data_IF_893341182139
#
_entry.id   IF_893341182139
#
_cell.length_a   1.000
_cell.length_b   1.000
_cell.length_c   1.000
_cell.angle_alpha   90.00
_cell.angle_beta   90.00
_cell.angle_gamma   90.00
#
_symmetry.space_group_name_H-M   'P 1'
#
loop_
_entity.id
_entity.type
_entity.pdbx_description
1 polymer ?
#
# COMPACT_ATOMS: atom_id res chain seq x y z
N UNK A 1 19.34 9.98 -36.24
CA UNK A 1 17.83 9.89 -35.60
C UNK A 1 17.96 9.92 -34.13
N UNK A 2 18.76 8.57 -33.51
CA UNK A 2 18.65 9.03 -32.09
C UNK A 2 19.55 9.76 -31.63
N UNK A 3 20.60 10.83 -31.84
CA UNK A 3 21.55 11.84 -31.71
C UNK A 3 19.76 12.89 -31.43
N UNK A 4 19.06 13.41 -32.06
CA UNK A 4 17.59 13.88 -32.27
C UNK A 4 16.55 13.97 -31.38
N UNK A 5 16.29 11.94 -30.90
CA UNK A 5 15.44 11.98 -29.98
C UNK A 5 16.71 12.21 -28.11
N UNK A 6 17.70 11.72 -28.40
CA UNK A 6 18.30 12.54 -26.80
C UNK A 6 18.10 13.80 -26.85
N UNK A 7 17.97 15.05 -27.44
CA UNK A 7 18.17 16.11 -27.44
C UNK A 7 16.80 16.42 -26.77
N UNK A 8 15.67 15.48 -27.83
CA UNK A 8 14.42 16.09 -27.62
C UNK A 8 14.22 15.41 -25.89
N UNK A 9 14.64 14.61 -25.25
CA UNK A 9 14.11 14.21 -24.02
C UNK A 9 14.75 14.70 -23.16
N UNK A 10 16.02 15.32 -23.03
CA UNK A 10 16.79 16.30 -22.28
C UNK A 10 15.76 17.77 -22.06
N UNK A 11 15.70 18.50 -23.69
CA UNK A 11 14.83 19.86 -23.18
C UNK A 11 13.57 19.84 -22.88
N UNK A 12 12.46 18.04 -23.46
CA UNK A 12 11.44 18.35 -23.10
C UNK A 12 10.89 17.79 -22.26
N UNK A 13 11.92 17.03 -21.51
CA UNK A 13 11.20 15.44 -19.90
C UNK A 13 12.29 16.61 -19.15
N UNK A 14 13.44 17.17 -18.77
CA UNK A 14 14.42 17.43 -17.93
C UNK A 14 14.31 18.57 -17.59
N UNK A 15 13.51 19.65 -18.73
CA UNK A 15 13.53 21.01 -18.43
C UNK A 15 12.01 21.37 -17.81
N UNK A 16 12.01 22.42 -17.37
CA UNK A 16 10.75 23.22 -16.08
C UNK A 16 10.36 24.05 -17.08
N UNK A 17 11.51 24.20 -18.20
CA UNK A 17 10.67 25.52 -19.22
C UNK A 17 11.34 25.26 -20.67
N UNK A 18 10.80 24.42 -21.46
CA UNK A 18 10.75 23.87 -23.02
C UNK A 18 10.99 24.81 -23.65
N UNK A 19 12.51 25.66 -24.07
CA UNK A 19 12.10 26.97 -25.20
C UNK A 19 12.18 26.74 -26.07
N UNK A 20 12.12 25.23 -26.55
CA UNK A 20 12.56 24.74 -28.17
C UNK A 20 10.78 23.88 -28.62
N UNK A 21 10.49 24.08 -30.04
CA UNK A 21 9.16 23.71 -30.40
C UNK A 21 9.42 22.05 -30.81
N UNK A 22 8.86 21.41 -30.50
CA UNK A 22 9.58 19.75 -30.70
C UNK A 22 8.48 19.60 -31.89
N UNK A 23 9.53 19.18 -33.01
CA UNK A 23 8.79 17.80 -34.19
C UNK A 23 7.77 16.89 -33.56
N UNK A 24 6.46 17.09 -33.92
CA UNK A 24 5.82 16.12 -33.83
C UNK A 24 6.24 15.12 -34.48
N UNK A 25 7.10 14.26 -35.53
CA UNK A 25 7.53 13.02 -35.86
C UNK A 25 8.43 12.59 -34.93
N UNK A 26 9.10 13.73 -34.25
CA UNK A 26 10.22 13.10 -33.01
C UNK A 26 9.22 12.90 -31.86
N UNK A 27 8.54 13.35 -31.55
CA UNK A 27 7.77 13.53 -30.51
C UNK A 27 7.21 12.10 -30.01
N UNK A 28 6.32 11.39 -31.11
CA UNK A 28 5.76 10.26 -31.47
C UNK A 28 7.08 8.86 -31.95
N UNK A 29 8.45 9.22 -32.25
CA UNK A 29 9.11 8.35 -32.30
C UNK A 29 9.78 7.78 -30.68
N UNK A 30 9.83 8.76 -30.22
CA UNK A 30 10.43 8.61 -28.35
C UNK A 30 9.23 7.73 -28.12
N UNK A 31 8.01 8.15 -28.38
CA UNK A 31 6.87 7.21 -27.54
C UNK A 31 7.15 5.89 -28.01
N UNK A 32 7.07 5.62 -29.04
CA UNK A 32 7.23 3.97 -29.60
C UNK A 32 8.87 3.51 -29.07
N UNK A 33 9.68 4.25 -28.97
CA UNK A 33 11.32 4.04 -28.57
C UNK A 33 10.96 3.46 -26.98
N UNK A 34 9.84 4.28 -26.36
CA UNK A 34 9.83 3.96 -24.75
C UNK A 34 8.91 3.39 -24.43
N UNK A 35 7.88 3.04 -24.78
CA UNK A 35 6.53 2.52 -24.53
C UNK A 35 6.29 1.11 -25.34
N UNK A 36 6.85 1.00 -26.58
CA UNK A 36 6.02 0.25 -27.85
C UNK A 36 7.77 -0.63 -28.12
N UNK A 37 8.60 -0.65 -28.17
CA UNK A 37 10.07 -1.61 -28.28
C UNK A 37 10.08 -2.09 -27.43
N UNK A 38 10.79 -3.53 -27.58
CA UNK A 38 10.90 -4.32 -26.59
C UNK A 38 12.22 -3.97 -25.80
N UNK A 39 11.67 -4.87 -24.16
CA UNK A 39 12.18 -4.60 -23.58
C UNK A 39 13.97 -4.14 -23.20
N UNK A 40 14.67 -4.99 -24.24
CA UNK A 40 16.23 -4.67 -24.38
C UNK A 40 16.37 -3.32 -25.36
N UNK A 41 15.72 -3.21 -26.57
CA UNK A 41 16.29 -1.76 -26.76
C UNK A 41 15.34 -1.25 -26.37
N UNK A 42 14.47 -0.71 -25.36
CA UNK A 42 14.28 0.54 -24.99
C UNK A 42 15.14 1.05 -23.64
N UNK A 43 15.95 -0.48 -23.04
CA UNK A 43 16.93 -0.01 -22.05
C UNK A 43 18.12 0.19 -22.75
N UNK A 44 18.72 -0.25 -24.08
CA UNK A 44 19.63 0.14 -24.58
C UNK A 44 19.52 1.82 -25.24
N UNK A 45 18.34 2.14 -25.49
CA UNK A 45 18.29 3.41 -25.81
C UNK A 45 18.33 4.36 -24.49
N UNK A 46 17.91 4.06 -23.15
CA UNK A 46 17.64 4.65 -22.17
C UNK A 46 19.26 4.90 -21.28
N UNK A 47 19.84 3.59 -21.24
CA UNK A 47 21.51 3.71 -20.75
C UNK A 47 22.02 4.59 -22.07
N UNK A 48 22.15 4.76 -23.48
CA UNK A 48 22.92 5.77 -24.07
C UNK A 48 21.95 6.77 -23.69
N UNK A 49 21.12 7.67 -23.75
CA UNK A 49 20.66 8.65 -23.21
C UNK A 49 21.43 9.06 -21.99
N UNK A 50 21.07 8.04 -21.08
CA UNK A 50 21.76 8.83 -19.67
C UNK A 50 23.44 8.55 -19.61
N UNK A 51 24.09 7.67 -20.38
CA UNK A 51 25.33 7.85 -21.09
C UNK A 51 25.91 9.44 -21.90
N UNK A 52 25.37 9.85 -22.46
CA UNK A 52 25.03 10.99 -23.20
C UNK A 52 25.23 12.18 -22.22
N UNK A 53 24.14 12.51 -21.02
CA UNK A 53 24.33 13.14 -19.97
C UNK A 53 25.29 13.24 -18.70
N UNK A 54 25.76 12.15 -19.24
CA UNK A 54 26.91 11.63 -17.70
C UNK A 54 28.53 12.85 -18.37
N UNK A 55 28.56 13.48 -17.03
CA UNK A 55 29.62 14.53 -17.22
C UNK A 55 31.25 13.40 -18.02
N UNK A 56 31.33 11.90 -17.84
CA UNK A 56 32.39 11.33 -18.00
C UNK A 56 32.40 10.34 -19.18
N UNK A 57 30.44 10.29 -19.50
CA UNK A 57 30.27 9.23 -20.52
C UNK A 57 30.09 8.12 -20.37
N UNK A 58 30.02 7.49 -18.40
CA UNK A 58 30.11 6.33 -17.64
C UNK A 58 28.19 6.28 -17.18
N UNK A 59 27.99 5.54 -16.92
CA UNK A 59 27.00 5.67 -16.47
C UNK A 59 27.00 5.52 -15.01
N UNK A 60 26.62 5.78 -13.85
CA UNK A 60 26.51 5.58 -12.62
C UNK A 60 24.94 5.31 -11.98
N UNK A 61 25.00 4.08 -10.76
CA UNK A 61 23.74 4.33 -9.98
C UNK A 61 23.47 5.75 -9.56
N UNK A 62 23.97 6.87 -9.55
CA UNK A 62 23.35 8.26 -9.35
C UNK A 62 22.60 8.66 -10.26
N UNK A 63 23.14 8.46 -11.31
CA UNK A 63 22.40 8.82 -12.92
C UNK A 63 21.10 7.95 -13.13
N UNK A 64 20.94 6.52 -12.62
CA UNK A 64 19.78 5.64 -12.95
C UNK A 64 18.93 6.03 -12.13
N UNK A 65 19.25 6.78 -10.52
CA UNK A 65 18.36 6.80 -9.47
C UNK A 65 17.66 7.77 -9.64
N UNK A 66 18.14 9.16 -10.16
CA UNK A 66 17.67 10.15 -10.48
C UNK A 66 16.71 10.14 -11.59
N UNK A 67 16.99 9.17 -13.07
CA UNK A 67 16.22 8.99 -13.97
C UNK A 67 14.59 8.65 -13.46
N UNK A 68 14.94 7.56 -12.41
CA UNK A 68 13.87 7.16 -11.65
C UNK A 68 13.10 8.07 -11.37
N UNK A 69 13.77 8.60 -10.09
CA UNK A 69 13.35 9.38 -9.47
C UNK A 69 12.17 10.58 -9.86
N UNK A 70 12.86 11.02 -11.46
CA UNK A 70 12.43 11.88 -12.41
C UNK A 70 11.24 11.48 -13.36
N UNK A 71 11.15 10.15 -13.46
CA UNK A 71 9.65 9.35 -13.75
C UNK A 71 9.04 9.12 -13.03
N UNK A 72 9.01 9.07 -11.47
CA UNK A 72 8.01 9.10 -10.63
C UNK A 72 7.55 10.25 -10.26
N UNK A 73 8.63 11.78 -10.17
CA UNK A 73 7.97 12.98 -10.31
C UNK A 73 7.36 13.15 -11.68
N UNK A 74 7.50 13.12 -12.96
CA UNK A 74 6.75 13.46 -13.77
C UNK A 74 5.20 12.83 -13.78
N UNK A 75 5.10 11.46 -13.23
CA UNK A 75 4.22 10.69 -13.14
C UNK A 75 3.03 11.64 -12.16
N UNK A 76 3.55 12.20 -11.18
CA UNK A 76 3.20 12.56 -9.83
C UNK A 76 2.49 14.55 -10.29
N UNK A 77 3.26 14.98 -11.23
CA UNK A 77 2.67 16.11 -11.97
C UNK A 77 1.54 16.06 -12.72
N UNK A 78 1.95 15.21 -14.10
CA UNK A 78 0.57 15.03 -14.82
C UNK A 78 -0.46 14.44 -14.17
N UNK A 79 -0.35 13.79 -12.91
CA UNK A 79 -2.41 13.38 -12.65
C UNK A 79 -2.70 14.60 -11.53
N UNK A 80 -1.23 15.17 -11.28
CA UNK A 80 -1.80 16.29 -10.36
C UNK A 80 -2.64 17.88 -11.30
N UNK A 81 -1.57 17.82 -12.76
CA UNK A 81 -2.11 19.14 -13.64
C UNK A 81 -3.60 18.37 -14.21
N UNK A 82 -3.37 17.30 -14.66
CA UNK A 82 -5.10 16.53 -15.51
C UNK A 82 -6.24 16.34 -13.95
N UNK A 83 -5.66 17.06 -12.47
CA UNK A 83 -6.86 16.47 -11.73
C UNK A 83 -7.65 15.25 -11.81
N UNK A 84 -6.72 14.55 -12.00
CA UNK A 84 -7.22 12.76 -12.04
C UNK A 84 -7.84 12.40 -10.54
N UNK A 85 -9.27 11.83 -10.99
CA UNK A 85 -10.66 11.84 -9.83
C UNK A 85 -9.02 10.69 -8.66
N UNK A 86 -8.59 9.62 -8.74
CA UNK A 86 -7.95 8.96 -8.24
C UNK A 86 -7.21 9.53 -7.16
N UNK A 87 -6.15 10.15 -7.79
CA UNK A 87 -5.13 10.59 -6.96
C UNK A 87 -5.68 12.21 -6.34
N UNK A 88 -6.84 12.44 -6.63
CA UNK A 88 -7.71 13.52 -5.88
C UNK A 88 -8.24 13.09 -4.48
N UNK A 89 -8.71 12.03 -4.92
CA UNK A 89 -9.23 11.23 -3.77
C UNK A 89 -8.54 10.84 -2.09
N UNK A 90 -6.75 11.03 -2.47
CA UNK A 90 -6.40 11.19 -1.62
C UNK A 90 -5.71 12.46 -1.20
N UNK A 91 -5.34 13.23 -2.09
CA UNK A 91 -5.25 14.79 -2.23
C UNK A 91 -6.22 15.51 -1.12
N UNK A 92 -7.59 15.23 -1.31
CA UNK A 92 -8.27 16.00 -0.79
C UNK A 92 -8.38 15.58 1.11
N UNK A 93 -7.74 14.55 1.56
CA UNK A 93 -7.36 14.52 2.64
C UNK A 93 -6.33 15.00 3.98
N UNK A 94 -5.55 15.61 2.77
CA UNK A 94 -4.11 16.46 3.35
C UNK A 94 -3.15 16.06 2.84
N UNK A 95 -3.15 14.13 2.35
CA UNK A 95 -1.76 14.14 2.33
C UNK A 95 -0.94 14.64 1.20
N UNK A 96 0.75 14.87 1.70
CA UNK A 96 1.29 15.49 1.19
C UNK A 96 1.83 14.69 0.26
N UNK A 97 2.74 15.56 -1.26
CA UNK A 97 3.97 14.71 -1.95
C UNK A 97 5.13 15.42 -1.48
N UNK A 98 6.22 14.65 -0.28
CA UNK A 98 7.20 15.31 -0.04
C UNK A 98 8.29 15.12 -1.09
N UNK A 99 9.44 15.86 -1.05
CA UNK A 99 10.49 15.67 -2.24
C UNK A 99 11.48 14.44 -1.94
N UNK A 100 11.29 14.02 -0.29
CA UNK A 100 12.38 13.64 0.09
C UNK A 100 12.60 11.89 -0.14
N UNK A 101 10.51 11.71 -0.08
CA UNK A 101 10.14 10.63 -0.23
C UNK A 101 10.20 9.97 -1.40
N UNK A 102 9.88 10.66 -2.80
CA UNK A 102 9.92 10.13 -3.96
C UNK A 102 11.66 10.11 -4.35
N UNK A 103 12.59 10.36 -3.57
CA UNK A 103 14.39 9.74 -3.73
C UNK A 103 14.11 8.78 -2.55
N UNK A 104 13.42 8.36 -2.00
CA UNK A 104 13.36 7.07 -0.88
C UNK A 104 12.35 6.22 -2.26
N UNK A 105 11.84 6.34 -2.23
CA UNK A 105 11.22 4.96 -3.53
C UNK A 105 11.97 4.68 -4.71
N UNK A 106 12.72 5.89 -5.11
CA UNK A 106 13.78 5.75 -6.40
C UNK A 106 14.92 4.96 -6.20
N UNK A 107 15.49 4.87 -4.63
CA UNK A 107 16.61 4.39 -4.27
C UNK A 107 15.92 3.11 -3.71
N UNK A 108 14.74 3.13 -3.21
CA UNK A 108 14.25 1.24 -3.09
C UNK A 108 14.27 0.91 -3.98
N UNK A 109 13.36 1.46 -5.81
CA UNK A 109 13.63 0.60 -7.05
C UNK A 109 15.05 0.14 -7.49
N UNK A 110 15.83 1.40 -7.10
CA UNK A 110 17.01 0.93 -7.40
C UNK A 110 18.24 -0.09 -6.73
N UNK A 111 18.00 -0.68 -5.32
CA UNK A 111 18.44 -1.15 -4.19
C UNK A 111 19.26 -2.15 -4.50
N UNK A 112 18.70 -3.13 -5.73
CA UNK A 112 19.71 -4.44 -6.26
C UNK A 112 20.93 -3.58 -7.23
N UNK A 113 20.84 -2.55 -7.82
CA UNK A 113 22.14 -2.05 -8.68
C UNK A 113 22.72 -1.62 -7.51
N UNK A 114 22.82 -1.08 -6.47
CA UNK A 114 23.98 -0.23 -5.38
C UNK A 114 24.40 -1.62 -5.23
N UNK A 115 24.44 -2.53 -4.93
CA UNK A 115 25.19 -3.76 -4.77
C UNK A 115 26.02 -4.39 -6.10
N UNK A 116 26.22 -3.59 -7.14
CA UNK A 116 26.73 -4.21 -8.34
C UNK A 116 28.28 -3.48 -8.49
N UNK A 117 28.94 -4.03 -8.73
CA UNK A 117 30.54 -3.39 -9.68
C UNK A 117 30.57 -3.22 -10.76
N UNK A 118 29.42 -3.02 -11.87
CA UNK A 118 29.68 -2.98 -13.16
C UNK A 118 27.64 -2.69 -13.32
N UNK A 119 27.26 -0.67 -12.81
CA UNK A 119 26.17 -0.58 -13.37
C UNK A 119 25.90 -0.77 -14.43
N UNK A 120 26.67 -0.94 -15.62
CA UNK A 120 25.66 -0.75 -16.96
C UNK A 120 25.68 -1.81 -17.63
N UNK A 121 26.14 -3.31 -17.36
CA UNK A 121 25.61 -4.70 -17.40
C UNK A 121 24.52 -5.09 -16.82
N UNK A 122 24.06 -4.20 -15.57
CA UNK A 122 23.46 -4.71 -14.47
C UNK A 122 22.29 -4.24 -14.62
N UNK A 123 22.11 -3.03 -15.38
CA UNK A 123 21.03 -1.57 -15.95
C UNK A 123 19.72 -2.46 -16.51
N UNK A 124 20.64 -3.84 -17.27
CA UNK A 124 19.69 -4.17 -18.35
C UNK A 124 18.85 -5.07 -17.49
N UNK A 125 19.37 -6.08 -16.62
CA UNK A 125 18.82 -6.97 -15.85
C UNK A 125 17.74 -6.52 -14.88
N UNK A 126 18.59 -5.36 -14.00
CA UNK A 126 17.48 -4.76 -13.51
C UNK A 126 16.40 -4.21 -13.79
N UNK A 127 16.84 -3.39 -15.06
CA UNK A 127 15.43 -2.63 -15.91
C UNK A 127 13.92 -3.95 -16.09
N UNK A 128 14.77 -4.73 -16.85
CA UNK A 128 13.73 -6.32 -16.98
C UNK A 128 13.29 -7.24 -15.72
N UNK A 129 13.77 -7.06 -14.11
CA UNK A 129 13.54 -7.55 -13.19
C UNK A 129 12.16 -6.18 -12.57
N UNK A 130 12.44 -5.30 -12.57
CA UNK A 130 12.00 -4.75 -12.06
C UNK A 130 10.43 -4.29 -12.38
N UNK A 131 9.69 -4.65 -11.81
CA UNK A 131 8.25 -4.79 -12.19
C UNK A 131 7.66 -2.96 -11.90
N UNK A 132 7.65 -3.11 -10.96
CA UNK A 132 7.21 -1.36 -10.61
C UNK A 132 7.78 -0.45 -11.11
N UNK A 133 8.84 -0.31 -11.53
CA UNK A 133 9.42 0.66 -12.19
C UNK A 133 8.85 0.77 -13.83
N UNK A 134 8.70 -0.57 -14.40
CA UNK A 134 8.06 -0.61 -15.65
C UNK A 134 6.71 -0.02 -15.71
N UNK A 135 5.93 -0.61 -14.77
CA UNK A 135 4.38 -0.34 -14.30
C UNK A 135 4.75 1.46 -14.76
N UNK A 136 5.83 2.02 -13.29
CA UNK A 136 5.80 3.68 -13.70
C UNK A 136 5.78 4.17 -14.69
N UNK A 137 6.80 3.82 -15.64
CA UNK A 137 6.95 4.40 -16.66
C UNK A 137 6.29 4.32 -17.93
N UNK A 138 5.84 3.03 -17.72
CA UNK A 138 4.68 2.95 -19.07
C UNK A 138 3.34 4.03 -18.73
N UNK A 139 2.66 3.52 -17.56
CA UNK A 139 1.74 4.83 -17.39
C UNK A 139 1.97 6.07 -17.17
N UNK A 140 2.85 6.47 -17.35
CA UNK A 140 3.77 8.01 -17.43
C UNK A 140 3.65 8.10 -19.02
N UNK A 141 4.32 7.28 -19.88
CA UNK A 141 4.32 7.36 -20.98
C UNK A 141 2.70 7.93 -21.39
N UNK A 142 2.26 6.90 -21.17
CA UNK A 142 0.63 6.44 -21.23
C UNK A 142 -0.18 8.07 -21.11
N UNK A 143 -0.11 8.47 -20.32
CA UNK A 143 -0.31 9.59 -19.81
C UNK A 143 0.10 10.77 -20.57
N UNK A 144 1.45 11.24 -20.78
CA UNK A 144 2.13 12.45 -21.66
C UNK A 144 1.78 11.98 -22.90
N UNK A 145 1.77 11.10 -23.00
CA UNK A 145 1.08 10.74 -24.77
C UNK A 145 -0.60 11.02 -24.83
N UNK A 146 -0.94 11.33 -23.82
CA UNK A 146 -2.32 10.78 -24.13
C UNK A 146 -3.35 9.65 -24.96
N UNK A 147 -2.43 8.53 -24.82
CA UNK A 147 -2.53 7.58 -25.09
C UNK A 147 -4.12 6.37 -24.54
N UNK A 148 -4.72 5.92 -25.12
CA UNK A 148 -5.69 5.43 -24.37
C UNK A 148 -5.82 4.57 -23.25
N UNK A 149 -6.01 4.83 -22.35
CA UNK A 149 -6.17 3.79 -21.31
C UNK A 149 -7.31 2.37 -21.28
N UNK A 150 -7.23 1.71 -20.53
CA UNK A 150 -8.52 0.52 -20.32
C UNK A 150 -9.17 1.57 -19.42
N UNK A 151 -10.38 1.62 -18.96
CA UNK A 151 -11.11 2.33 -17.90
C UNK A 151 -11.29 1.06 -16.86
N UNK A 152 -11.04 1.22 -15.55
CA UNK A 152 -11.24 0.65 -14.62
C UNK A 152 -12.45 1.47 -13.92
N UNK A 153 -13.73 0.57 -13.48
CA UNK A 153 -14.62 0.79 -12.61
C UNK A 153 -14.30 0.72 -11.06
N UNK A 154 -14.49 1.80 -10.73
CA UNK A 154 -13.69 2.21 -8.80
C UNK A 154 -15.39 2.11 -8.68
N UNK A 155 -15.87 0.85 -7.90
CA UNK A 155 -17.33 0.55 -7.57
C UNK A 155 -18.21 1.52 -8.43
N UNK A 156 -19.35 2.38 -8.37
CA UNK A 156 -20.01 2.86 -9.23
C UNK A 156 -19.07 4.04 -9.79
N UNK A 157 -17.69 4.63 -10.01
CA UNK A 157 -16.89 5.56 -10.96
C UNK A 157 -16.62 4.98 -11.87
N UNK A 158 -16.35 5.09 -13.05
CA UNK A 158 -15.58 5.05 -14.25
C UNK A 158 -14.58 6.02 -14.50
N UNK A 159 -13.14 5.61 -14.32
CA UNK A 159 -12.12 6.23 -14.65
C UNK A 159 -10.76 5.76 -15.69
N UNK A 160 -10.18 6.33 -16.14
CA UNK A 160 -8.79 5.62 -16.98
C UNK A 160 -7.93 4.97 -15.78
N UNK A 161 -7.42 3.45 -15.92
CA UNK A 161 -6.69 2.97 -14.77
C UNK A 161 -5.19 3.69 -14.41
N UNK A 162 -5.09 3.86 -13.24
CA UNK A 162 -4.30 4.53 -12.44
C UNK A 162 -3.47 3.91 -11.92
N UNK A 163 -1.99 3.95 -11.41
CA UNK A 163 -1.35 2.97 -10.50
C UNK A 163 -1.44 3.72 -8.93
N UNK A 164 -2.56 4.13 -8.77
CA UNK A 164 -2.88 4.94 -7.36
C UNK A 164 -4.22 4.24 -7.10
N UNK A 165 -4.97 3.80 -6.03
CA UNK A 165 -6.32 3.32 -5.73
C UNK A 165 -6.89 4.22 -5.30
N UNK A 166 -8.16 4.02 -5.65
CA UNK A 166 -9.35 5.40 -4.85
C UNK A 166 -9.41 4.79 -3.69
N UNK A 167 -9.46 6.24 -2.81
CA UNK A 167 -9.08 6.37 -1.21
C UNK A 167 -10.85 6.02 -0.85
N UNK A 168 -11.18 5.29 -0.20
CA UNK A 168 -12.90 5.29 0.20
C UNK A 168 -12.67 5.11 1.90
N UNK A 169 -14.01 4.77 2.50
CA UNK A 169 -13.73 4.49 3.55
C UNK A 169 -14.03 5.29 5.26
N UNK A 170 -13.21 6.83 4.07
CA UNK A 170 -12.93 7.87 5.18
C UNK A 170 -14.74 8.39 5.90
N UNK A 171 -14.36 8.77 7.23
CA UNK A 171 -15.54 9.15 7.68
C UNK A 171 -15.68 10.53 7.21
N UNK A 172 -16.80 11.40 6.84
CA UNK A 172 -17.44 12.33 6.47
C UNK A 172 -16.52 13.66 7.27
N UNK A 173 -16.49 13.32 8.74
CA UNK A 173 -15.99 14.63 9.60
C UNK A 173 -14.49 14.81 9.36
N UNK A 174 -13.49 13.81 8.54
CA UNK A 174 -12.01 13.70 8.28
C UNK A 174 -12.00 14.07 6.81
N UNK A 175 -13.06 14.12 5.49
CA UNK A 175 -12.73 14.54 4.29
C UNK A 175 -12.04 15.14 4.02
N UNK A 176 -11.39 16.26 4.49
CA UNK A 176 -10.17 17.37 4.60
C UNK A 176 -9.11 17.50 5.09
N UNK A 177 -8.89 16.81 6.49
CA UNK A 177 -8.03 16.80 6.57
C UNK A 177 -8.05 15.31 7.93
N UNK A 178 -7.49 14.06 7.28
CA UNK A 178 -7.08 13.47 7.69
C UNK A 178 -5.98 13.00 8.49
N UNK A 179 -5.51 12.09 9.64
CA UNK A 179 -4.50 11.91 10.43
C UNK A 179 -4.29 10.80 9.63
N UNK A 180 -3.84 10.84 8.86
CA UNK A 180 -2.82 9.68 7.77
C UNK A 180 -1.57 9.37 8.62
N UNK A 181 -0.87 8.37 8.55
CA UNK A 181 0.53 7.80 8.51
C UNK A 181 1.43 8.07 7.22
N UNK A 182 0.30 7.59 6.19
CA UNK A 182 1.04 7.60 4.70
C UNK A 182 0.68 8.99 3.94
N UNK A 183 1.74 8.72 3.02
CA UNK A 183 2.08 10.29 2.43
C UNK A 183 1.93 9.38 0.73
N UNK A 184 1.72 10.35 -0.09
CA UNK A 184 1.21 9.73 -1.43
C UNK A 184 2.54 9.03 -2.28
N UNK A 185 3.71 8.97 -2.35
CA UNK A 185 4.67 8.35 -2.24
C UNK A 185 4.55 6.63 -1.68
N UNK A 186 4.27 6.42 -0.47
CA UNK A 186 3.82 5.86 0.42
C UNK A 186 2.82 4.62 -0.23
N UNK A 187 1.77 5.58 -0.60
CA UNK A 187 0.61 4.53 -1.71
C UNK A 187 1.03 4.02 -2.42
N UNK A 188 1.58 4.84 -3.51
CA UNK A 188 2.01 4.28 -5.28
C UNK A 188 3.10 3.39 -4.70
N UNK A 189 3.73 3.27 -3.87
CA UNK A 189 4.64 2.59 -3.75
C UNK A 189 4.11 1.08 -3.26
N UNK A 190 3.55 1.08 -1.67
CA UNK A 190 2.42 -0.20 -1.72
C UNK A 190 1.78 -0.81 -2.99
N UNK A 191 0.98 0.30 -3.08
CA UNK A 191 -0.15 -0.28 -4.08
C UNK A 191 0.28 -0.79 -5.33
N UNK A 192 1.35 -0.46 -5.98
CA UNK A 192 2.24 -1.07 -7.44
C UNK A 192 2.94 -2.65 -6.42
N UNK A 193 3.03 -2.91 -5.86
CA UNK A 193 3.34 -4.20 -5.38
C UNK A 193 2.24 -5.13 -4.85
N UNK A 194 0.80 -4.17 -4.91
CA UNK A 194 -0.11 -5.96 -4.51
C UNK A 194 -0.57 -6.34 -5.36
N UNK A 195 -1.33 -7.70 -5.55
CA UNK A 195 -1.80 -8.19 -6.76
C UNK A 195 -3.11 -7.28 -7.31
N UNK A 196 -2.66 -7.41 -8.97
CA UNK A 196 -3.37 -6.43 -9.78
C UNK A 196 -5.21 -6.51 -9.22
N UNK A 197 -5.68 -7.45 -9.03
CA UNK A 197 -7.28 -7.53 -8.56
C UNK A 197 -7.42 -6.23 -7.12
N UNK A 198 -6.41 -5.93 -6.60
CA UNK A 198 -6.19 -5.13 -5.10
C UNK A 198 -5.66 -3.67 -5.31
N UNK A 199 -5.37 -3.76 -6.51
CA UNK A 199 -4.80 -2.79 -6.20
C UNK A 199 -5.95 -1.05 -6.73
N UNK A 200 -7.12 -1.51 -7.14
CA UNK A 200 -8.23 -0.41 -7.39
C UNK A 200 -8.45 0.59 -6.70
N UNK A 201 -8.99 -0.20 -5.54
CA UNK A 201 -9.46 0.52 -4.19
C UNK A 201 -8.97 0.51 -2.84
N UNK A 202 -8.76 1.54 -1.83
CA UNK A 202 -8.30 1.12 -0.62
C UNK A 202 -9.74 2.06 -0.09
N UNK A 203 -9.80 0.94 1.25
CA UNK A 203 -10.68 1.29 2.11
C UNK A 203 -10.24 1.62 3.47
N UNK A 204 -10.62 2.65 3.92
CA UNK A 204 -10.18 3.03 4.83
C UNK A 204 -11.12 2.25 6.44
N UNK A 205 -10.09 1.62 7.59
CA UNK A 205 -10.96 0.31 8.27
C UNK A 205 -10.40 0.41 9.88
N UNK A 206 -9.29 1.25 9.88
CA UNK A 206 -8.73 1.30 11.32
C UNK A 206 -7.57 2.44 11.64
N UNK A 207 -8.11 3.24 12.16
CA UNK A 207 -6.53 4.17 13.08
C UNK A 207 -6.94 4.26 14.36
N UNK A 208 -6.03 4.43 15.04
CA UNK A 208 -5.81 4.68 16.35
C UNK A 208 -5.91 6.78 16.76
N UNK A 209 -5.43 7.53 15.20
CA UNK A 209 -6.17 8.55 15.72
C UNK A 209 -7.66 8.76 15.41
N UNK A 210 -8.80 7.75 15.14
CA UNK A 210 -9.78 7.88 14.53
C UNK A 210 -10.31 6.93 15.77
N UNK A 211 -10.25 6.06 16.16
CA UNK A 211 -11.06 5.39 17.11
C UNK A 211 -10.43 4.69 18.77
N UNK A 212 -9.07 5.51 18.53
CA UNK A 212 -8.56 5.01 20.12
C UNK A 212 -7.75 3.95 20.28
N UNK A 213 -7.12 3.63 21.00
CA UNK A 213 -5.86 2.78 21.19
C UNK A 213 -6.54 1.17 21.83
N UNK A 214 -7.32 0.61 20.58
CA UNK A 214 -8.47 -0.72 21.76
C UNK A 214 -7.86 -1.83 20.71
N UNK A 215 -7.64 -2.83 20.99
CA UNK A 215 -6.84 -3.95 20.67
C UNK A 215 -8.59 -4.70 19.72
N UNK A 216 -9.39 -4.50 20.52
CA UNK A 216 -10.79 -5.07 20.39
C UNK A 216 -11.82 -4.96 19.45
N UNK A 217 -11.32 -3.04 19.56
CA UNK A 217 -11.89 -2.05 18.13
C UNK A 217 -11.35 -2.65 16.84
N UNK A 218 -9.84 -2.47 16.98
CA UNK A 218 -9.50 -3.12 15.85
C UNK A 218 -9.74 -4.51 15.31
N UNK A 219 -9.92 -5.47 15.77
CA UNK A 219 -10.47 -6.58 15.59
C UNK A 219 -11.84 -6.41 15.00
N UNK A 220 -12.71 -5.76 15.76
CA UNK A 220 -14.25 -5.61 15.12
C UNK A 220 -14.13 -4.71 14.02
N UNK A 221 -12.98 -4.18 13.09
CA UNK A 221 -12.88 -3.24 12.13
C UNK A 221 -12.03 -4.13 10.83
N UNK A 222 -11.57 -4.84 11.77
CA UNK A 222 -10.40 -5.33 10.16
C UNK A 222 -10.95 -7.12 10.03
N UNK A 223 -11.94 -7.46 10.96
CA UNK A 223 -12.49 -8.91 10.61
C UNK A 223 -13.00 -9.00 9.38
N UNK A 224 -13.13 -9.58 9.02
CA UNK A 224 -13.92 -10.08 7.54
C UNK A 224 -14.50 -8.34 6.56
N UNK A 225 -13.22 -7.74 6.22
CA UNK A 225 -12.73 -7.04 5.38
C UNK A 225 -11.84 -7.18 4.02
N UNK A 226 -11.93 -8.74 4.07
CA UNK A 226 -10.79 -9.03 3.20
C UNK A 226 -9.08 -8.61 3.52
N UNK A 227 -8.42 -8.88 2.12
CA UNK A 227 -6.89 -8.47 2.58
C UNK A 227 -6.46 -6.67 2.82
N UNK A 228 -5.76 -6.51 3.44
CA UNK A 228 -5.52 -5.45 4.52
C UNK A 228 -3.95 -4.96 4.11
N UNK A 229 -3.63 -3.86 4.08
CA UNK A 229 -2.34 -3.26 4.57
C UNK A 229 -2.44 -2.42 6.07
N UNK A 230 -1.52 -3.35 6.82
CA UNK A 230 -1.40 -2.72 8.25
C UNK A 230 -0.20 -1.91 8.47
N UNK A 231 -0.36 -0.12 8.64
CA UNK A 231 1.04 0.49 8.70
C UNK A 231 1.05 0.84 10.18
N UNK A 232 1.93 0.38 10.72
CA UNK A 232 2.55 1.05 12.13
C UNK A 232 3.62 2.06 11.85
N UNK A 233 3.41 3.23 13.14
CA UNK A 233 3.97 4.22 13.04
C UNK A 233 4.49 3.75 14.25
N UNK A 234 5.80 3.66 15.02
CA UNK A 234 6.25 3.95 16.33
C UNK A 234 7.03 5.17 16.96
N UNK A 235 7.20 5.06 18.06
CA UNK A 235 6.98 6.28 18.93
C UNK A 235 9.08 6.80 18.57
N UNK A 236 9.66 6.02 17.72
CA UNK A 236 10.69 6.42 16.80
C UNK A 236 10.59 6.77 15.52
N UNK A 237 9.81 7.36 14.99
CA UNK A 237 9.56 7.32 13.79
C UNK A 237 9.39 6.91 12.81
N UNK A 238 9.76 5.57 13.23
CA UNK A 238 9.42 4.16 11.91
C UNK A 238 8.60 3.63 11.36
N UNK A 239 7.99 4.03 10.37
CA UNK A 239 6.89 3.33 9.38
C UNK A 239 7.43 2.45 9.13
N UNK A 240 6.34 1.21 8.97
CA UNK A 240 6.46 -0.04 8.81
C UNK A 240 5.41 -0.86 8.63
N UNK A 241 5.10 -2.04 8.49
CA UNK A 241 3.95 -2.89 8.07
C UNK A 241 4.22 -3.91 7.33
N UNK A 242 2.92 -4.20 6.91
CA UNK A 242 2.54 -5.96 6.18
C UNK A 242 1.26 -5.65 5.36
N UNK A 243 1.86 -6.36 4.40
CA UNK A 243 0.47 -6.33 3.60
C UNK A 243 -0.21 -8.16 3.99
N UNK A 244 -1.12 -8.36 4.18
CA UNK A 244 -2.05 -9.75 4.78
C UNK A 244 -2.87 -9.64 3.49
N UNK A 245 -2.75 -10.92 2.86
CA UNK A 245 -3.12 -11.06 1.62
C UNK A 245 -4.75 -12.12 1.63
N UNK A 246 -5.24 -12.56 3.07
CA UNK A 246 -6.38 -13.14 3.78
C UNK A 246 -6.97 -12.45 4.56
N UNK A 247 -8.46 -12.41 4.71
CA UNK A 247 -9.39 -12.01 5.79
C UNK A 247 -8.68 -12.80 7.01
N UNK A 248 -9.06 -11.69 7.45
CA UNK A 248 -7.99 -11.50 9.49
C UNK A 248 -8.84 -12.44 10.11
N UNK A 249 -8.35 -13.88 10.63
CA UNK A 249 -9.40 -15.37 11.12
C UNK A 249 -8.99 -14.96 12.75
N UNK A 250 -9.60 -14.98 13.60
CA UNK A 250 -9.48 -15.17 15.09
C UNK A 250 -9.19 -17.09 15.51
N UNK A 251 -7.98 -17.39 15.54
CA UNK A 251 -7.54 -18.52 15.61
C UNK A 251 -6.08 -18.63 16.05
N UNK A 252 -5.76 -20.37 16.33
CA UNK A 252 -4.50 -21.05 16.78
C UNK A 252 -3.83 -20.88 15.43
N UNK A 253 -4.05 -20.63 13.84
CA UNK A 253 -3.25 -21.29 13.47
C UNK A 253 -3.05 -19.99 12.49
N UNK A 254 -1.81 -19.63 11.55
CA UNK A 254 -1.34 -19.03 10.55
C UNK A 254 -2.28 -18.98 9.33
N UNK A 255 -2.96 -18.23 8.53
CA UNK A 255 -3.40 -17.97 7.46
C UNK A 255 -2.86 -17.21 6.26
N UNK A 256 -3.35 -16.92 5.53
CA UNK A 256 -2.62 -16.22 4.12
C UNK A 256 -2.00 -16.92 3.22
N UNK A 257 -1.16 -16.84 2.02
CA UNK A 257 -0.44 -16.86 1.36
C UNK A 257 0.36 -16.55 1.05
N UNK A 258 1.33 -16.61 -0.30
CA UNK A 258 2.69 -15.88 -0.72
C UNK A 258 2.64 -14.68 -1.49
N UNK A 259 1.78 -13.79 -1.74
CA UNK A 259 1.46 -12.51 -1.94
C UNK A 259 1.44 -11.83 -1.06
N UNK A 260 1.37 -11.94 0.64
CA UNK A 260 1.80 -11.14 1.66
C UNK A 260 2.93 -11.18 1.91
N UNK A 261 3.71 -9.67 2.58
CA UNK A 261 5.02 -9.23 2.46
C UNK A 261 4.79 -8.05 3.50
N UNK A 262 6.20 -7.79 3.66
CA UNK A 262 6.86 -6.71 5.20
C UNK A 262 6.75 -5.83 4.72
N UNK A 263 6.84 -4.53 4.61
CA UNK A 263 7.30 -3.09 4.60
C UNK A 263 7.96 -2.52 5.57
N UNK A 264 8.93 -1.83 4.92
CA UNK A 264 8.76 -0.28 5.77
C UNK A 264 8.93 0.95 4.65
N UNK A 265 8.66 1.80 4.94
CA UNK A 265 8.18 3.34 4.43
C UNK A 265 9.31 4.01 5.12
N UNK A 266 9.70 4.13 6.09
CA UNK A 266 10.46 5.20 6.97
C UNK A 266 11.56 4.35 8.47
N UNK A 267 12.64 4.72 7.81
CA UNK A 267 13.43 5.45 7.32
C UNK A 267 14.15 5.04 6.13
N UNK A 268 13.72 4.28 5.60
CA UNK A 268 13.72 3.70 4.25
C UNK A 268 12.88 2.92 3.73
N UNK A 269 12.73 3.03 2.15
CA UNK A 269 11.06 2.33 1.37
C UNK A 269 11.96 1.10 1.46
N UNK A 270 11.69 -0.27 2.21
CA UNK A 270 12.14 -1.41 1.67
C UNK A 270 10.66 -2.82 1.89
N UNK A 271 10.75 -3.75 0.57
CA UNK A 271 9.67 -4.83 0.83
C UNK A 271 10.63 -6.02 0.99
N UNK A 272 9.52 -6.76 2.07
CA UNK A 272 10.24 -8.57 1.88
C UNK A 272 9.16 -9.42 1.08
N UNK A 273 9.08 -9.59 0.57
CA UNK A 273 8.22 -10.56 0.06
C UNK A 273 8.57 -12.01 0.77
N UNK A 274 7.59 -13.04 -0.30
CA UNK A 274 7.61 -14.12 0.84
C UNK A 274 8.99 -14.81 0.16
N UNK A 275 9.41 -15.79 1.21
CA UNK A 275 10.48 -17.05 1.02
C UNK A 275 10.39 -17.71 0.17
N UNK A 276 8.81 -18.67 0.01
CA UNK A 276 8.28 -19.89 0.23
C UNK A 276 8.64 -20.83 1.14
N UNK A 277 9.53 -20.42 1.76
CA UNK A 277 10.00 -21.17 2.70
C UNK A 277 8.87 -22.16 3.94
N UNK A 278 7.93 -21.24 4.48
CA UNK A 278 7.01 -21.47 5.19
C UNK A 278 5.75 -20.83 4.89
N UNK A 279 4.30 -20.66 5.54
CA UNK A 279 3.11 -20.34 5.72
C UNK A 279 2.73 -19.94 6.78
N UNK A 280 3.77 -19.26 7.53
CA UNK A 280 3.44 -17.95 8.76
C UNK A 280 2.99 -17.28 8.20
N UNK A 281 2.24 -16.60 7.44
CA UNK A 281 2.01 -15.16 6.67
C UNK A 281 1.25 -14.45 7.57
N UNK A 282 0.31 -14.38 8.14
CA UNK A 282 -0.74 -13.76 9.20
C UNK A 282 -1.29 -14.41 10.40
N UNK A 283 -1.42 -13.86 11.22
CA UNK A 283 -1.70 -14.88 12.56
C UNK A 283 -2.15 -13.86 13.64
N UNK A 284 -3.69 -14.32 13.55
CA UNK A 284 -4.63 -13.49 14.80
C UNK A 284 -5.04 -14.42 16.29
N UNK A 285 -4.42 -14.26 17.51
CA UNK A 285 -5.50 -14.60 18.64
C UNK A 285 -5.85 -14.02 19.48
N UNK A 286 -6.19 -14.13 20.21
CA UNK A 286 -7.13 -13.86 21.66
C UNK A 286 -7.16 -14.39 22.65
N UNK A 287 -7.62 -13.96 23.96
CA UNK A 287 -7.79 -15.17 25.01
C UNK A 287 -7.40 -16.19 25.39
N UNK A 288 -6.19 -16.69 24.87
CA UNK A 288 -5.31 -17.99 24.75
C UNK A 288 -4.75 -17.70 26.10
N UNK A 289 -4.56 -18.78 26.42
CA UNK A 289 -3.39 -19.43 28.04
C UNK A 289 -2.26 -19.30 27.82
N UNK A 290 -1.42 -20.14 26.38
CA UNK A 290 -0.58 -20.85 26.29
C UNK A 290 -0.12 -20.42 24.65
N UNK A 291 -0.78 -19.46 23.83
CA UNK A 291 -0.43 -19.09 22.56
C UNK A 291 -0.69 -17.55 22.78
N UNK A 292 0.49 -17.17 22.04
CA UNK A 292 0.61 -15.16 21.86
C UNK A 292 -1.24 -14.77 21.42
N UNK A 293 -1.11 -14.00 22.45
CA UNK A 293 -2.48 -12.97 22.19
C UNK A 293 -2.01 -11.42 21.17
N UNK A 294 -2.58 -11.38 20.55
CA UNK A 294 -2.09 -10.40 19.63
C UNK A 294 -2.45 -10.22 17.78
N UNK A 295 -1.87 -9.47 16.76
CA UNK A 295 -1.79 -9.54 15.92
C UNK A 295 -0.07 -10.13 15.24
N UNK A 296 0.50 -11.00 14.48
CA UNK A 296 1.41 -11.76 13.95
C UNK A 296 1.52 -11.70 12.65
N UNK A 297 2.86 -10.94 11.86
CA UNK A 297 3.39 -11.46 10.57
C UNK A 297 4.15 -11.57 9.89
N UNK A 298 4.40 -12.92 9.74
CA UNK A 298 5.95 -13.92 9.25
C UNK A 298 6.68 -14.07 10.54
N UNK A 299 7.17 -14.77 10.22
CA UNK A 299 8.17 -15.38 11.04
C UNK A 299 7.66 -16.90 11.95
N UNK A 300 7.70 -17.36 13.31
CA UNK A 300 7.62 -17.84 14.31
C UNK A 300 6.44 -17.11 15.75
N UNK A 301 6.23 -18.39 16.27
CA UNK A 301 5.66 -18.00 17.62
C UNK A 301 6.79 -17.13 18.40
N UNK A 302 6.61 -15.97 19.08
CA UNK A 302 7.98 -15.50 19.70
C UNK A 302 8.52 -14.77 18.37
N UNK A 303 8.81 -15.09 17.77
CA UNK A 303 9.68 -14.67 16.22
C UNK A 303 8.70 -14.07 15.93
N UNK A 304 8.04 -12.88 15.55
CA UNK A 304 7.24 -12.69 14.42
C UNK A 304 8.23 -11.67 13.99
N UNK A 305 8.27 -11.24 12.40
CA UNK A 305 8.70 -10.22 11.85
C UNK A 305 7.96 -8.80 11.99
N UNK A 306 6.54 -8.73 12.31
CA UNK A 306 5.92 -7.73 13.03
C UNK A 306 4.70 -8.28 13.88
N UNK A 307 5.25 -8.04 15.27
CA UNK A 307 4.13 -8.35 16.20
C UNK A 307 3.22 -7.02 16.57
N UNK A 308 2.05 -6.79 16.70
CA UNK A 308 1.14 -5.84 18.00
C UNK A 308 0.69 -6.89 19.19
N UNK A 309 0.93 -6.56 20.39
CA UNK A 309 0.39 -7.04 21.16
C UNK A 309 -1.17 -7.01 21.81
N UNK A 310 -2.45 -7.56 22.01
CA UNK A 310 -3.34 -7.34 22.48
C UNK A 310 -3.92 -6.44 23.28
N UNK A 311 -2.87 -6.32 24.70
CA UNK A 311 -2.85 -5.24 25.16
C UNK A 311 -2.68 -3.83 24.70
N UNK A 312 -2.51 -3.74 23.45
CA UNK A 312 -2.39 -2.98 22.38
C UNK A 312 -0.89 -1.61 22.75
N UNK A 313 -0.47 -0.67 21.88
CA UNK A 313 0.54 0.16 22.38
C UNK A 313 1.67 -0.35 22.65
N UNK A 314 2.08 -1.31 22.36
CA UNK A 314 3.67 -2.14 22.17
C UNK A 314 3.30 -3.43 21.06
N UNK A 315 4.84 -3.52 20.33
CA UNK A 315 5.14 -4.51 19.59
C UNK A 315 6.51 -4.79 19.41
N UNK A 316 6.44 -5.71 18.69
CA UNK A 316 7.86 -6.06 18.43
C UNK A 316 8.14 -6.65 16.97
N UNK A 317 9.61 -6.84 16.77
CA UNK A 317 10.09 -6.77 15.47
C UNK A 317 11.35 -7.88 15.77
N UNK A 318 11.40 -9.34 15.43
CA UNK A 318 12.41 -9.72 15.32
C UNK A 318 13.37 -9.33 14.40
N UNK A 319 14.97 -10.20 14.67
CA UNK A 319 15.99 -9.46 14.38
C UNK A 319 15.94 -10.48 13.03
N UNK A 320 15.54 -11.85 12.70
CA UNK A 320 15.72 -12.34 11.23
C UNK A 320 14.11 -13.25 11.35
N UNK A 321 13.21 -13.08 9.98
CA UNK A 321 12.38 -13.39 9.59
C UNK A 321 12.39 -14.87 8.40
N UNK A 322 12.14 -15.97 8.51
CA UNK A 322 12.31 -16.98 8.12
C UNK A 322 11.44 -16.86 6.62
N UNK A 323 10.22 -16.34 6.76
CA UNK A 323 9.05 -16.27 5.92
C UNK A 323 9.45 -15.05 4.86
N UNK A 324 10.43 -14.34 5.15
CA UNK A 324 10.40 -13.08 4.03
C UNK A 324 11.76 -12.79 4.10
N UNK A 325 11.92 -12.69 2.44
CA UNK A 325 13.18 -12.48 1.66
C UNK A 325 13.61 -11.43 1.91
N UNK A 326 14.92 -11.35 2.23
CA UNK A 326 15.88 -9.90 2.23
C UNK A 326 15.44 -9.14 3.50
N UNK A 327 14.82 -10.08 4.55
CA UNK A 327 14.34 -9.65 5.96
C UNK A 327 15.01 -8.20 6.40
N UNK A 328 15.11 -7.30 7.54
CA UNK A 328 15.48 -6.46 8.33
C UNK A 328 14.53 -6.32 9.14
N UNK A 329 14.95 -6.12 10.31
CA UNK A 329 14.00 -5.53 11.44
C UNK A 329 13.61 -4.44 11.12
N UNK A 330 12.27 -4.08 10.95
CA UNK A 330 11.42 -2.91 10.73
C UNK A 330 11.11 -2.11 11.89
N UNK A 331 11.70 -2.17 13.17
CA UNK A 331 11.23 -1.39 14.25
C UNK A 331 13.01 -0.82 14.50
N UNK A 332 13.35 0.42 15.07
CA UNK A 332 15.04 0.50 15.37
C UNK A 332 15.67 -0.73 16.40
N UNK A 333 14.44 -0.90 17.34
CA UNK A 333 14.55 -1.92 18.45
C UNK A 333 14.45 -2.99 17.97
N UNK A 334 14.40 -4.11 19.15
CA UNK A 334 13.53 -4.98 18.97
C UNK A 334 12.20 -5.15 19.96
N UNK A 335 12.00 -4.47 20.61
CA UNK A 335 10.14 -4.03 21.18
C UNK A 335 10.39 -2.34 20.63
N UNK A 336 9.31 -2.37 20.16
CA UNK A 336 8.66 -0.74 20.19
C UNK A 336 7.15 -0.59 20.87
N UNK A 337 7.22 1.28 21.07
CA UNK A 337 5.60 1.46 21.26
C UNK A 337 5.14 1.93 20.23
N UNK A 338 4.01 2.12 20.12
CA UNK A 338 2.89 2.29 19.10
C UNK A 338 2.79 3.86 19.02
N UNK A 339 2.83 4.56 18.32
CA UNK A 339 2.38 5.61 17.71
C UNK A 339 1.30 5.65 17.05
N UNK A 340 1.26 5.48 16.35
CA UNK A 340 0.16 5.16 15.13
C UNK A 340 -0.32 4.14 14.60
N UNK A 341 -1.34 3.01 14.81
CA UNK A 341 -1.81 2.11 13.44
C UNK A 341 -2.84 2.62 12.98
N UNK A 342 -2.43 1.71 11.40
CA UNK A 342 -3.72 2.68 10.46
C UNK A 342 -3.65 1.17 9.84
N UNK A 343 -4.61 0.61 9.35
CA UNK A 343 -5.60 -0.22 8.59
C UNK A 343 -6.01 -0.14 7.46
N UNK A 344 -6.18 -0.42 6.02
CA UNK A 344 -6.95 -0.19 4.88
C UNK A 344 -7.00 -1.69 4.48
N UNK A 345 -8.10 -1.83 4.07
CA UNK A 345 -9.42 -3.04 3.20
C UNK A 345 -8.44 -2.81 2.15
N UNK A 346 -8.17 -3.93 1.16
CA UNK A 346 -7.60 -3.35 -0.42
C UNK A 346 -8.38 -4.31 -1.09
N UNK A 347 -8.73 -3.99 -2.70
CA UNK A 347 -9.33 -4.32 -3.61
C UNK A 347 -11.25 -4.52 -3.26
N UNK A 348 -11.74 -5.68 -4.22
CA UNK A 348 -13.14 -5.77 -4.05
C UNK A 348 -13.97 -5.39 -2.55
N UNK A 349 -14.97 -5.26 -2.42
CA UNK A 349 -15.89 -5.40 -1.37
C UNK A 349 -15.85 -7.53 -0.83
N UNK A 350 -15.37 -7.56 0.35
CA UNK A 350 -15.18 -9.11 0.78
C UNK A 350 -16.91 -9.69 0.78
N UNK A 351 -16.84 -10.41 0.03
CA UNK A 351 -18.34 -11.34 0.01
C UNK A 351 -18.02 -12.16 1.50
N UNK A 352 -18.81 -12.02 1.99
CA UNK A 352 -19.02 -12.70 3.30
C UNK A 352 -19.88 -14.12 3.02
N UNK A 353 -19.42 -14.99 2.91
CA UNK A 353 -20.02 -16.41 2.84
C UNK A 353 -20.69 -16.72 3.76
N UNK A 354 -22.22 -16.42 3.49
CA UNK A 354 -23.11 -16.43 4.58
C UNK A 354 -23.34 -18.14 4.18
N UNK A 355 -22.82 -18.29 5.77
CA UNK A 355 -22.57 -19.96 6.97
C UNK A 355 -23.76 -18.81 8.18
N UNK A 356 -25.02 -19.00 7.94
CA UNK A 356 -25.82 -18.80 9.30
C UNK A 356 -25.44 -19.08 10.39
N UNK A 357 -24.75 -20.60 10.25
CA UNK A 357 -23.63 -21.02 11.52
C UNK A 357 -22.72 -20.33 12.11
N UNK A 358 -22.35 -19.55 11.33
CA UNK A 358 -21.45 -18.23 12.17
C UNK A 358 -21.92 -17.08 12.59
N UNK A 359 -22.90 -16.20 12.01
CA UNK A 359 -23.32 -15.10 13.24
C UNK A 359 -24.11 -15.96 14.22
N UNK A 360 -24.71 -17.15 14.19
CA UNK A 360 -25.38 -17.95 15.56
C UNK A 360 -23.87 -18.09 16.15
N UNK A 361 -22.97 -18.42 15.99
CA UNK A 361 -21.72 -18.70 17.05
C UNK A 361 -20.98 -17.03 17.57
N UNK A 362 -21.24 -16.15 17.16
CA UNK A 362 -21.10 -14.62 17.70
C UNK A 362 -22.05 -14.27 18.11
N UNK A 363 -23.00 -14.44 17.94
CA UNK A 363 -24.43 -14.08 18.88
C UNK A 363 -24.30 -14.90 20.37
N UNK A 364 -24.14 -16.16 20.38
CA UNK A 364 -23.79 -17.32 21.31
C UNK A 364 -22.78 -16.80 22.52
N UNK A 365 -21.80 -16.74 21.53
CA UNK A 365 -20.61 -16.22 22.36
C UNK A 365 -20.66 -14.67 23.00
N UNK A 366 -20.99 -14.16 22.47
CA UNK A 366 -22.02 -12.49 23.47
C UNK A 366 -22.70 -12.59 24.38
N UNK A 367 -23.52 -13.58 24.04
CA UNK A 367 -24.63 -13.89 25.02
C UNK A 367 -24.10 -14.77 26.55
N UNK A 368 -23.05 -15.35 26.32
CA UNK A 368 -22.26 -16.36 26.96
C UNK A 368 -21.16 -15.05 27.58
N UNK A 369 -20.96 -14.27 27.31
CA UNK A 369 -19.93 -13.28 27.83
C UNK A 369 -20.62 -12.47 28.83
N UNK A 370 -22.00 -11.96 28.62
CA UNK A 370 -23.07 -11.34 29.16
C UNK A 370 -23.16 -11.81 30.31
N UNK A 371 -23.57 -13.29 30.29
CA UNK A 371 -24.06 -14.33 31.16
C UNK A 371 -22.97 -14.32 32.42
N UNK A 372 -21.91 -14.66 31.93
CA UNK A 372 -20.36 -14.57 32.72
C UNK A 372 -20.03 -13.56 33.88
N UNK A 373 -20.66 -12.10 33.16
CA UNK A 373 -20.27 -10.90 33.56
C UNK A 373 -21.70 -10.83 35.00
N UNK A 374 -22.32 -10.87 34.83
CA UNK A 374 -23.81 -10.93 35.46
C UNK A 374 -23.53 -11.69 36.80
N UNK A 375 -23.04 -13.51 36.56
CA UNK A 375 -22.72 -14.24 37.50
C UNK A 375 -20.90 -13.83 38.48
N UNK A 376 -20.11 -12.95 37.70
CA UNK A 376 -19.13 -12.04 37.93
C UNK A 376 -19.77 -10.89 39.12
N UNK A 377 -20.75 -10.59 39.25
CA UNK A 377 -21.03 -9.44 40.60
C UNK A 377 -20.87 -8.06 39.68
N UNK A 378 -20.72 -7.91 38.66
CA UNK A 378 -20.34 -6.83 37.83
C UNK A 378 -21.22 -6.33 37.14
N UNK A 379 -21.89 -5.08 37.46
CA UNK A 379 -23.70 -4.64 37.06
C UNK A 379 -22.74 -3.31 35.62
N UNK A 380 -23.54 -4.10 34.25
CA UNK A 380 -23.40 -2.91 33.36
C UNK A 380 -23.71 -1.54 33.24
N UNK A 381 -23.41 -0.63 33.28
CA UNK A 381 -23.92 0.33 33.65
C UNK A 381 -23.53 1.18 31.79
N UNK A 382 -24.96 0.67 30.94
CA UNK A 382 -25.49 1.41 29.78
C UNK A 382 -26.49 0.62 29.28
N UNK A 383 -27.67 0.64 30.09
CA UNK A 383 -29.21 0.55 29.64
C UNK A 383 -29.44 1.32 29.34
N UNK A 384 -29.42 2.33 27.95
CA UNK A 384 -30.53 3.43 27.57
C UNK A 384 -29.77 3.76 25.94
N UNK A 385 -29.83 3.10 25.21
CA UNK A 385 -30.20 3.62 23.65
C UNK A 385 -30.15 2.56 22.78
N UNK A 386 -31.16 1.69 22.77
CA UNK A 386 -31.86 1.08 21.39
C UNK A 386 -32.65 0.23 21.56
N UNK A 387 -33.84 0.35 21.78
CA UNK A 387 -34.72 -0.17 21.77
C UNK A 387 -36.36 1.17 21.03
N UNK A 388 -35.38 1.68 20.50
CA UNK A 388 -36.69 2.35 19.56
C UNK A 388 -36.56 2.85 17.74
N UNK A 389 -35.38 2.41 17.31
CA UNK A 389 -35.10 2.29 15.93
C UNK A 389 -35.70 1.07 14.90
N UNK A 390 -36.11 0.06 15.78
CA UNK A 390 -36.69 -1.23 14.57
C UNK A 390 -38.16 -0.98 14.59
N UNK A 391 -38.74 -0.05 15.54
CA UNK A 391 -39.85 0.01 15.67
C UNK A 391 -40.90 0.75 14.23
N UNK A 392 -39.95 1.91 13.87
CA UNK A 392 -40.57 3.28 13.42
C UNK A 392 -40.06 2.13 12.03
N UNK A 393 -39.46 1.50 11.61
CA UNK A 393 -39.18 1.09 10.43
C UNK A 393 -40.31 0.40 9.70
N UNK A 394 -40.50 -0.79 10.82
CA UNK A 394 -41.61 -1.84 10.00
C UNK A 394 -43.25 -0.94 10.24
N UNK A 395 -43.98 0.38 10.64
CA UNK A 395 -44.63 1.01 10.28
C UNK A 395 -44.20 1.47 9.03
N UNK A 396 -43.28 2.32 8.77
CA UNK A 396 -43.24 2.73 7.02
C UNK A 396 -43.24 2.26 5.87
N UNK A 397 -42.55 0.55 5.95
CA UNK A 397 -42.61 -0.19 4.79
C UNK A 397 -44.20 -0.94 4.28
N UNK A 398 -45.00 -0.91 5.61
CA UNK A 398 -46.40 -1.46 4.93
C UNK A 398 -47.69 -0.02 4.85
N UNK A 399 -47.39 0.53 4.99
CA UNK A 399 -48.29 1.78 4.37
C UNK A 399 -47.75 2.49 2.56
N UNK A 400 -46.92 1.98 1.96
CA UNK A 400 -46.74 1.89 0.71
C UNK A 400 -47.28 0.57 -0.28
N UNK A 401 -47.88 -0.53 0.48
CA UNK A 401 -48.69 -1.58 -0.63
C UNK A 401 -50.23 -1.87 0.01
N UNK A 402 -50.60 -1.00 -0.57
CA UNK A 402 -52.39 -0.99 -0.57
C UNK A 402 -52.97 0.51 -1.37
#
# INVERSE_FOLDING_TARGET
MERALYTLFEDYFYKSSPKSTVQYDRFVSLFVKLAKDPCDEKIRFVVSMLKCNARDGALTYNNTMEYVKNVISSYMIILTVTDHIVLKSWRTLGVKIPDYKLGQMAQSLCQNLEEEENIEENVEKWFGVCSQFQKLQTSFLYYLYHMPQEHVTYGEELAEYCLFPMCRGVPQQYQHVFPTVLTIPDVLFLNTLLPPAMQHQWRFCFSTEVHGESFAKLLGLIVDKGPTVIVVKDKNNNVFGGYASENWTVGPNFKGDEDSFLFSLYPEMRVCESTGYNSHFQYLNIQQQTLPNGLGMGGQFEYFGLWLDAEFGKGHCSETCTTYKNYKMLSATKCFEVDCVEVWAVGPEYEHEDTEDVRRSVRESDLEAKAMLQLAGKTLHSEGMDENVDEEWHKKTNEKKE
#
